data_IF_465643873817
#
_entry.id   IF_465643873817
#
_cell.length_a   1.000
_cell.length_b   1.000
_cell.length_c   1.000
_cell.angle_alpha   90.00
_cell.angle_beta   90.00
_cell.angle_gamma   90.00
#
_symmetry.space_group_name_H-M   'P 1'
#
loop_
_entity.id
_entity.type
_entity.pdbx_description
1 polymer ?
#
# COMPACT_ATOMS: atom_id res chain seq x y z
N UNK A 1 18.40 -52.66 30.40
CA UNK A 1 17.28 -52.15 30.67
C UNK A 1 16.60 -50.74 31.49
N UNK A 2 17.03 -50.96 32.57
CA UNK A 2 16.91 -49.38 33.23
C UNK A 2 17.88 -48.13 32.41
N UNK A 3 19.07 -48.52 32.69
CA UNK A 3 20.19 -47.31 31.77
C UNK A 3 19.70 -47.48 30.34
N UNK A 4 19.34 -48.09 29.89
CA UNK A 4 18.79 -47.43 28.23
C UNK A 4 17.62 -47.16 28.68
N UNK A 5 16.78 -46.88 29.26
CA UNK A 5 15.08 -46.04 29.81
C UNK A 5 16.20 -44.58 29.98
N UNK A 6 16.59 -44.60 30.50
CA UNK A 6 17.42 -43.10 31.18
C UNK A 6 18.42 -42.52 29.90
N UNK A 7 19.04 -43.02 29.25
CA UNK A 7 19.70 -42.22 27.92
C UNK A 7 18.71 -41.97 26.98
N UNK A 8 17.48 -43.00 26.83
CA UNK A 8 16.59 -42.50 26.07
C UNK A 8 15.40 -41.75 26.52
N UNK A 9 15.26 -41.34 27.84
CA UNK A 9 14.59 -39.76 28.36
C UNK A 9 15.73 -38.97 27.98
N UNK A 10 17.01 -39.14 28.56
CA UNK A 10 18.07 -38.03 28.51
C UNK A 10 18.33 -37.20 26.98
N UNK A 11 18.08 -38.51 25.80
CA UNK A 11 18.18 -37.89 24.36
C UNK A 11 16.89 -37.47 23.85
N UNK A 12 15.61 -37.52 24.39
CA UNK A 12 14.28 -37.16 24.34
C UNK A 12 14.26 -35.63 25.12
N UNK A 13 14.89 -35.30 25.82
CA UNK A 13 14.98 -34.18 26.60
C UNK A 13 15.70 -33.18 26.12
N UNK A 14 17.02 -33.63 25.50
CA UNK A 14 18.25 -32.95 24.47
C UNK A 14 17.58 -32.28 23.25
N UNK A 15 16.57 -33.49 22.81
CA UNK A 15 16.27 -33.34 21.28
C UNK A 15 14.49 -32.26 21.31
N UNK A 16 14.02 -32.11 22.84
CA UNK A 16 12.98 -31.27 23.07
C UNK A 16 13.51 -29.94 23.20
N UNK A 17 15.00 -29.83 23.77
CA UNK A 17 15.43 -28.36 24.39
C UNK A 17 16.09 -28.25 23.12
N UNK A 18 17.06 -28.95 22.00
CA UNK A 18 17.33 -28.12 20.95
C UNK A 18 16.17 -27.66 19.92
N UNK A 19 14.79 -28.16 20.26
CA UNK A 19 14.11 -28.07 19.02
C UNK A 19 13.41 -26.50 19.71
N UNK A 20 13.25 -26.16 20.90
CA UNK A 20 13.33 -25.41 21.56
C UNK A 20 13.84 -23.92 21.35
N UNK A 21 14.94 -24.26 21.17
CA UNK A 21 16.31 -22.96 20.89
C UNK A 21 16.33 -22.72 19.10
N UNK A 22 16.27 -23.75 18.73
CA UNK A 22 15.95 -23.76 17.17
C UNK A 22 14.33 -22.55 16.60
N UNK A 23 13.45 -22.90 17.51
CA UNK A 23 12.59 -22.06 17.31
C UNK A 23 12.87 -20.50 17.99
N UNK A 24 13.60 -20.24 18.98
CA UNK A 24 13.69 -19.01 19.80
C UNK A 24 14.55 -18.61 18.66
N UNK A 25 15.62 -19.49 17.80
CA UNK A 25 16.76 -18.86 17.13
C UNK A 25 16.18 -17.97 15.85
N UNK A 26 14.90 -18.97 15.18
CA UNK A 26 14.54 -18.59 13.80
C UNK A 26 13.30 -17.00 14.44
N UNK A 27 12.68 -17.10 15.35
CA UNK A 27 12.17 -15.61 15.75
C UNK A 27 13.03 -14.74 16.15
N UNK A 28 14.09 -14.82 16.60
CA UNK A 28 15.08 -13.57 16.77
C UNK A 28 15.59 -13.23 15.49
N UNK A 29 15.67 -14.44 14.76
CA UNK A 29 15.87 -14.26 13.31
C UNK A 29 15.42 -13.02 12.53
N UNK A 30 13.82 -13.35 12.52
CA UNK A 30 12.77 -12.85 11.94
C UNK A 30 12.86 -11.35 12.37
N UNK A 31 13.04 -10.91 13.93
CA UNK A 31 13.30 -10.11 14.52
C UNK A 31 14.38 -8.94 14.16
N UNK A 32 15.52 -9.28 13.83
CA UNK A 32 16.98 -9.13 13.37
C UNK A 32 16.60 -8.61 12.24
N UNK A 33 16.07 -9.29 11.62
CA UNK A 33 15.87 -8.90 9.86
C UNK A 33 14.17 -7.83 10.03
N UNK A 34 13.28 -7.28 10.89
CA UNK A 34 13.04 -6.48 11.25
C UNK A 34 13.37 -5.07 11.14
N UNK A 35 14.24 -5.30 12.02
CA UNK A 35 15.15 -4.21 12.39
C UNK A 35 16.51 -3.56 11.53
N UNK A 36 16.64 -4.78 10.87
CA UNK A 36 17.59 -3.96 9.46
C UNK A 36 16.65 -3.35 8.73
N UNK A 37 15.54 -3.79 8.03
CA UNK A 37 14.79 -3.01 7.32
C UNK A 37 14.71 -1.51 8.02
N UNK A 38 14.25 -1.52 9.62
CA UNK A 38 13.43 -0.35 9.94
C UNK A 38 14.96 0.46 9.64
N UNK A 39 16.02 -0.13 10.45
CA UNK A 39 17.25 0.68 10.56
C UNK A 39 17.60 0.87 8.39
N UNK A 40 17.52 0.42 7.64
CA UNK A 40 17.34 0.97 6.11
C UNK A 40 16.77 1.92 5.61
N UNK A 41 15.58 1.69 6.51
CA UNK A 41 14.55 3.04 6.13
C UNK A 41 14.71 4.32 6.37
N UNK A 42 15.77 4.47 7.70
CA UNK A 42 16.08 5.25 8.72
C UNK A 42 17.29 6.13 8.09
N UNK A 43 17.92 5.47 7.65
CA UNK A 43 18.98 5.42 6.57
C UNK A 43 18.82 6.10 5.35
N UNK A 44 17.74 5.62 4.73
CA UNK A 44 16.89 6.41 3.49
C UNK A 44 16.64 7.60 3.91
N UNK A 45 16.02 7.89 5.02
CA UNK A 45 15.49 9.13 5.32
C UNK A 45 16.19 10.15 5.14
N UNK A 46 17.53 9.95 5.95
CA UNK A 46 18.54 10.39 6.56
C UNK A 46 19.48 11.04 5.31
N UNK A 47 20.11 10.15 4.62
CA UNK A 47 20.51 10.25 3.66
C UNK A 47 19.63 10.61 1.97
N UNK A 48 18.27 11.02 2.43
CA UNK A 48 17.38 11.37 1.01
C UNK A 48 17.65 10.12 -0.14
N UNK A 49 18.39 8.84 0.22
CA UNK A 49 18.19 7.90 -0.85
C UNK A 49 17.36 7.23 -1.64
N UNK A 50 16.54 6.96 -2.42
CA UNK A 50 15.65 6.13 -2.94
C UNK A 50 15.62 4.99 -2.31
N UNK A 51 14.80 4.22 -1.15
CA UNK A 51 14.52 2.83 -0.72
C UNK A 51 15.20 1.37 -1.28
N UNK A 52 15.39 1.89 -2.74
CA UNK A 52 15.82 0.83 -3.48
C UNK A 52 16.94 0.20 -2.96
N UNK A 53 17.71 0.61 -2.30
CA UNK A 53 19.05 0.35 -2.12
C UNK A 53 19.43 0.14 -1.08
N UNK A 54 18.49 -0.64 -0.23
CA UNK A 54 18.38 -1.57 0.93
C UNK A 54 17.70 -2.84 0.61
N UNK A 55 17.94 -3.56 -0.65
CA UNK A 55 17.77 -4.40 -1.57
C UNK A 55 18.31 -5.81 -0.54
N UNK A 56 17.76 -6.69 0.57
CA UNK A 56 17.93 -7.34 1.41
C UNK A 56 20.14 -8.06 0.83
N UNK A 57 20.44 -7.48 1.77
CA UNK A 57 21.86 -7.76 1.14
C UNK A 57 22.07 -9.39 1.83
N UNK A 58 22.58 -10.60 1.03
CA UNK A 58 22.32 -11.86 0.69
C UNK A 58 22.95 -12.34 2.20
N UNK A 59 22.49 -13.00 3.08
CA UNK A 59 22.66 -13.66 4.03
C UNK A 59 23.75 -14.56 4.06
N UNK A 60 24.34 -15.26 4.57
CA UNK A 60 25.04 -16.39 4.34
C UNK A 60 24.47 -17.66 4.18
N UNK A 61 23.47 -18.09 3.34
CA UNK A 61 23.60 -19.31 3.44
C UNK A 61 22.67 -20.34 1.91
N UNK A 62 22.81 -19.40 0.97
CA UNK A 62 22.66 -19.89 -0.46
C UNK A 62 23.43 -19.27 -1.54
N UNK A 63 25.06 -19.88 -1.31
CA UNK A 63 25.67 -21.01 -2.25
C UNK A 63 25.95 -21.93 -2.64
N UNK A 64 24.91 -22.88 -2.10
CA UNK A 64 25.31 -24.20 -2.63
C UNK A 64 23.95 -25.16 -3.85
N UNK A 65 23.58 -23.97 -3.69
CA UNK A 65 21.74 -24.60 -5.02
C UNK A 65 22.35 -23.69 -6.16
N UNK A 66 23.16 -23.30 -7.08
CA UNK A 66 23.10 -22.90 -8.49
C UNK A 66 22.50 -23.96 -9.50
N UNK A 67 21.47 -24.34 -10.09
CA UNK A 67 21.66 -25.13 -11.13
C UNK A 67 20.14 -26.00 -11.03
N UNK A 68 18.71 -25.76 -10.75
CA UNK A 68 17.94 -26.05 -11.82
C UNK A 68 16.48 -25.41 -11.44
N UNK A 69 15.82 -25.04 -12.73
CA UNK A 69 14.21 -24.60 -13.11
C UNK A 69 14.29 -23.04 -12.56
N UNK A 70 14.43 -22.51 -13.37
CA UNK A 70 12.95 -21.98 -14.19
C UNK A 70 12.45 -20.82 -14.38
N UNK A 71 12.45 -19.68 -14.65
CA UNK A 71 11.43 -18.76 -14.95
C UNK A 71 10.79 -17.98 -14.20
N UNK A 72 10.85 -16.95 -13.43
CA UNK A 72 9.97 -15.90 -12.93
C UNK A 72 10.89 -14.83 -12.53
N UNK A 73 10.54 -13.61 -13.15
CA UNK A 73 10.82 -12.32 -12.15
C UNK A 73 10.35 -12.13 -10.98
N UNK A 74 10.46 -11.57 -9.99
CA UNK A 74 9.49 -10.93 -9.18
C UNK A 74 9.79 -9.52 -9.40
N UNK A 75 8.68 -8.74 -10.07
CA UNK A 75 8.58 -7.33 -10.55
C UNK A 75 8.75 -6.54 -9.00
N UNK A 76 9.22 -5.46 -9.85
CA UNK A 76 9.74 -4.00 -9.14
C UNK A 76 8.49 -3.21 -8.69
N UNK A 77 8.49 -2.88 -7.40
CA UNK A 77 7.12 -2.47 -6.74
C UNK A 77 6.95 -1.14 -6.10
N UNK A 78 6.61 -0.51 -7.43
CA UNK A 78 6.70 1.12 -7.94
C UNK A 78 4.93 1.22 -7.14
N UNK A 79 5.04 2.69 -6.80
CA UNK A 79 3.51 3.44 -6.41
C UNK A 79 2.89 2.93 -6.90
N UNK A 80 1.40 2.06 -5.97
CA UNK A 80 0.71 1.63 -6.42
C UNK A 80 -0.34 2.12 -6.99
N UNK A 81 -0.34 2.14 -8.54
CA UNK A 81 -1.39 2.50 -9.17
C UNK A 81 -2.60 1.77 -8.45
N UNK A 82 -4.04 2.26 -9.31
CA UNK A 82 -5.08 1.65 -8.40
C UNK A 82 -4.99 -0.20 -9.14
N UNK A 83 -5.40 -0.49 -7.86
CA UNK A 83 -4.81 -1.78 -7.43
C UNK A 83 -5.55 -2.85 -8.56
N UNK A 84 -5.23 -3.49 -9.87
CA UNK A 84 -5.56 -4.55 -10.41
C UNK A 84 -6.90 -5.40 -9.83
N UNK A 85 -7.03 -5.49 -8.93
CA UNK A 85 -7.99 -6.26 -8.27
C UNK A 85 -9.61 -5.54 -7.62
N UNK A 86 -9.09 -4.06 -7.24
CA UNK A 86 -10.27 -3.00 -6.84
C UNK A 86 -11.04 -2.63 -8.04
N UNK A 87 -12.93 -2.62 -7.79
CA UNK A 87 -13.68 -2.27 -9.29
C UNK A 87 -13.17 -0.95 -9.53
N UNK A 88 -12.39 0.05 -9.09
CA UNK A 88 -12.12 1.29 -9.93
C UNK A 88 -10.59 0.74 -10.20
N UNK A 89 -9.73 -0.49 -10.20
CA UNK A 89 -8.52 -0.67 -10.94
C UNK A 89 -8.66 -1.41 -12.12
N UNK A 90 -9.65 -2.25 -12.10
CA UNK A 90 -10.66 -3.05 -12.95
C UNK A 90 -11.17 -2.38 -14.24
N UNK A 91 -12.35 -1.06 -13.73
CA UNK A 91 -12.67 -0.22 -14.57
C UNK A 91 -11.38 0.65 -15.58
N UNK A 92 -10.84 1.30 -14.90
CA UNK A 92 -9.43 1.54 -15.56
C UNK A 92 -8.89 0.77 -16.08
N UNK A 93 -8.19 -0.58 -15.77
CA UNK A 93 -7.58 -1.13 -17.22
C UNK A 93 -8.46 -1.70 -17.99
N UNK A 94 -10.26 -1.75 -17.76
CA UNK A 94 -10.97 -2.08 -19.12
C UNK A 94 -11.35 -1.13 -20.14
N UNK A 95 -10.73 0.67 -19.75
CA UNK A 95 -10.92 1.56 -20.25
C UNK A 95 -9.75 1.70 -21.08
N UNK A 96 -8.42 1.19 -20.40
CA UNK A 96 -7.12 1.36 -20.98
C UNK A 96 -6.99 0.13 -22.56
N UNK A 97 -8.05 -0.65 -21.78
CA UNK A 97 -7.78 -2.13 -23.16
C UNK A 97 -8.51 -1.57 -24.31
N UNK A 98 -9.75 -1.08 -23.74
CA UNK A 98 -10.81 0.03 -25.04
C UNK A 98 -9.90 0.97 -26.23
N UNK A 99 -9.12 1.40 -25.53
CA UNK A 99 -8.23 2.40 -26.16
C UNK A 99 -8.74 3.60 -26.63
N UNK A 100 -8.39 4.37 -27.32
CA UNK A 100 -8.99 5.58 -27.87
C UNK A 100 -10.43 6.18 -28.35
N UNK A 101 -11.00 4.76 -28.69
CA UNK A 101 -12.27 4.88 -29.06
C UNK A 101 -13.69 4.45 -27.91
N UNK A 102 -12.85 4.39 -26.62
CA UNK A 102 -13.68 4.16 -25.59
C UNK A 102 -14.60 3.23 -25.51
N UNK A 103 -15.31 3.14 -24.21
CA UNK A 103 -16.45 2.00 -24.12
C UNK A 103 -17.98 2.60 -23.91
N UNK A 104 -19.09 2.31 -23.91
CA UNK A 104 -20.31 3.01 -23.92
C UNK A 104 -20.05 2.22 -22.13
N UNK A 105 -20.91 3.59 -21.08
CA UNK A 105 -21.41 2.89 -20.01
C UNK A 105 -22.43 1.56 -19.81
N UNK A 106 -22.81 1.36 -21.26
CA UNK A 106 -23.86 -0.28 -21.29
C UNK A 106 -22.53 -1.25 -21.41
N UNK A 107 -21.77 -0.76 -22.53
CA UNK A 107 -20.44 -2.06 -22.45
C UNK A 107 -19.75 -2.29 -21.15
N UNK A 108 -19.35 -1.28 -20.44
CA UNK A 108 -18.74 -1.51 -19.19
C UNK A 108 -19.62 -2.30 -18.26
N UNK A 109 -20.79 -1.62 -18.20
CA UNK A 109 -21.74 -2.13 -17.03
C UNK A 109 -21.66 -3.94 -17.47
N UNK A 110 -21.76 -4.54 -19.08
CA UNK A 110 -21.55 -5.82 -19.17
C UNK A 110 -20.37 -6.93 -19.03
N UNK A 111 -19.35 -5.93 -18.76
CA UNK A 111 -17.99 -6.34 -18.46
C UNK A 111 -17.40 -5.92 -17.07
N UNK A 112 -18.51 -5.69 -16.24
CA UNK A 112 -18.14 -5.05 -15.05
C UNK A 112 -19.37 -5.45 -14.14
N UNK A 113 -19.91 -6.92 -14.37
CA UNK A 113 -21.37 -7.42 -13.82
C UNK A 113 -21.18 -7.31 -12.14
N UNK A 114 -19.82 -7.27 -11.59
CA UNK A 114 -20.01 -7.50 -10.27
C UNK A 114 -19.59 -6.25 -9.42
N UNK A 115 -20.15 -5.02 -10.12
CA UNK A 115 -19.96 -3.63 -9.42
C UNK A 115 -21.31 -3.13 -9.77
N UNK A 116 -22.21 -2.69 -8.99
CA UNK A 116 -23.48 -1.71 -8.81
C UNK A 116 -23.45 -0.77 -9.97
N UNK A 117 -24.15 -0.33 -10.54
CA UNK A 117 -24.12 0.75 -11.42
C UNK A 117 -24.47 1.99 -11.25
N UNK A 118 -24.43 2.02 -9.98
CA UNK A 118 -24.72 3.62 -8.87
C UNK A 118 -23.02 3.58 -9.04
N UNK A 119 -22.43 2.40 -8.35
CA UNK A 119 -21.06 2.71 -8.26
C UNK A 119 -20.07 3.07 -9.44
N UNK A 120 -20.65 2.52 -10.80
CA UNK A 120 -19.74 2.98 -11.68
C UNK A 120 -20.34 4.42 -12.00
N UNK A 121 -21.28 4.78 -11.89
CA UNK A 121 -21.31 6.38 -12.25
C UNK A 121 -20.66 6.97 -11.52
N UNK A 122 -20.56 6.54 -10.44
CA UNK A 122 -19.62 7.35 -8.89
C UNK A 122 -17.88 7.15 -9.54
N UNK A 123 -17.50 6.23 -10.06
CA UNK A 123 -15.84 6.32 -10.21
C UNK A 123 -16.07 6.67 -11.57
N UNK A 124 -16.94 6.43 -12.41
CA UNK A 124 -16.66 7.08 -13.92
C UNK A 124 -17.01 8.55 -13.93
N UNK A 125 -18.23 9.72 -13.21
CA UNK A 125 -17.50 10.81 -12.83
C UNK A 125 -16.41 11.12 -12.11
N UNK A 126 -16.32 10.27 -11.23
CA UNK A 126 -14.67 11.08 -10.32
C UNK A 126 -13.53 11.00 -11.16
N UNK A 127 -13.53 9.88 -12.40
CA UNK A 127 -12.59 9.79 -12.94
C UNK A 127 -12.71 10.71 -14.03
N UNK A 128 -13.44 11.08 -14.86
CA UNK A 128 -13.77 12.35 -15.70
C UNK A 128 -13.23 13.60 -14.76
N UNK A 129 -14.01 13.90 -13.30
CA UNK A 129 -13.47 15.03 -12.92
C UNK A 129 -11.91 14.93 -12.81
N UNK A 130 -11.25 14.31 -12.11
CA UNK A 130 -9.83 13.90 -12.09
C UNK A 130 -8.81 13.83 -13.62
N UNK A 131 -9.59 14.16 -14.69
CA UNK A 131 -9.16 13.71 -15.70
C UNK A 131 -8.39 12.73 -16.26
N UNK A 132 -8.73 11.83 -15.76
CA UNK A 132 -7.74 10.37 -16.07
C UNK A 132 -9.50 9.69 -16.89
N UNK A 133 -10.27 9.97 -17.12
CA UNK A 133 -11.36 9.54 -18.19
C UNK A 133 -11.73 10.92 -19.05
N UNK A 134 -11.78 10.42 -20.33
CA UNK A 134 -12.39 11.40 -21.16
C UNK A 134 -14.04 11.43 -21.53
N UNK A 135 -15.11 11.62 -21.17
CA UNK A 135 -16.66 11.54 -21.58
C UNK A 135 -16.71 12.16 -23.26
N UNK A 136 -17.01 11.47 -24.21
CA UNK A 136 -17.58 12.02 -25.36
C UNK A 136 -18.45 10.99 -25.66
N UNK A 137 -19.91 12.14 -25.48
CA UNK A 137 -21.03 11.64 -25.30
C UNK A 137 -21.21 10.08 -24.20
N UNK A 138 -22.02 8.81 -25.42
CA UNK A 138 -21.93 8.16 -24.51
C UNK A 138 -21.00 6.71 -24.22
N UNK A 139 -19.64 7.84 -24.76
CA UNK A 139 -18.45 6.56 -24.78
C UNK A 139 -17.27 7.60 -23.57
N UNK A 140 -16.79 6.28 -23.17
CA UNK A 140 -15.55 6.93 -22.16
C UNK A 140 -14.34 6.29 -22.56
N UNK A 141 -13.23 6.81 -22.40
CA UNK A 141 -12.03 6.28 -22.75
C UNK A 141 -10.80 6.92 -22.19
N UNK A 142 -9.77 6.42 -21.48
CA UNK A 142 -8.45 6.87 -20.57
C UNK A 142 -7.87 7.95 -22.01
N UNK A 143 -7.83 9.32 -20.57
CA UNK A 143 -7.19 10.02 -21.20
C UNK A 143 -6.04 10.08 -21.27
N UNK A 144 -4.93 9.76 -22.74
CA UNK A 144 -4.21 9.09 -22.74
C UNK A 144 -3.28 9.88 -22.17
N UNK A 145 -2.35 9.54 -20.98
CA UNK A 145 -1.18 11.06 -20.54
C UNK A 145 -0.43 11.27 -21.54
N UNK A 146 -0.41 12.35 -22.26
CA UNK A 146 0.66 12.89 -22.79
C UNK A 146 1.56 12.96 -21.69
N UNK A 147 3.29 12.72 -21.88
CA UNK A 147 4.12 13.13 -20.87
C UNK A 147 4.01 14.57 -21.23
N UNK A 148 3.01 15.55 -20.31
CA UNK A 148 2.97 16.42 -20.20
C UNK A 148 4.10 16.94 -19.43
N UNK A 149 4.60 17.54 -19.87
CA UNK A 149 5.95 18.62 -19.55
C UNK A 149 5.32 19.13 -18.03
N UNK A 150 6.70 19.47 -17.36
CA UNK A 150 5.93 19.82 -15.86
C UNK A 150 5.42 21.27 -16.19
N UNK A 151 4.22 21.91 -16.47
CA UNK A 151 4.18 22.93 -15.64
C UNK A 151 4.25 23.26 -14.65
N UNK A 152 5.20 23.74 -13.65
CA UNK A 152 5.21 24.41 -12.56
C UNK A 152 4.40 25.77 -12.53
N UNK A 153 3.41 25.76 -11.21
CA UNK A 153 2.76 27.34 -11.14
C UNK A 153 1.43 26.91 -11.31
N UNK A 154 0.72 26.54 -10.22
CA UNK A 154 -0.42 27.44 -9.67
C UNK A 154 -0.21 27.43 -8.27
N UNK A 155 0.73 28.61 -8.47
CA UNK A 155 0.64 29.43 -6.67
C UNK A 155 -0.75 29.83 -6.46
N UNK A 156 -1.88 29.64 -5.70
CA UNK A 156 -3.03 30.02 -5.37
C UNK A 156 -3.19 30.08 -4.09
N UNK A 157 -2.48 30.88 -3.35
CA UNK A 157 -2.77 31.41 -1.83
C UNK A 157 -3.94 32.00 -1.78
N UNK A 158 -4.43 32.23 -0.94
CA UNK A 158 -5.79 32.81 -0.19
C UNK A 158 -7.54 32.28 -0.57
N UNK A 159 -7.86 32.09 0.78
CA UNK A 159 -9.03 32.19 0.71
C UNK A 159 -9.68 31.73 2.22
N UNK A 160 -9.45 31.89 3.54
CA UNK A 160 -9.70 31.61 4.98
C UNK A 160 -10.52 32.99 4.71
N UNK A 161 -11.97 33.06 4.53
CA UNK A 161 -13.26 33.31 5.63
C UNK A 161 -14.67 32.72 4.41
N UNK A 162 -14.81 32.10 5.84
CA UNK A 162 -16.27 31.98 6.01
C UNK A 162 -17.22 32.63 7.26
N UNK A 163 -17.84 33.90 7.10
CA UNK A 163 -17.60 34.69 8.05
C UNK A 163 -18.62 34.02 9.55
N UNK A 164 -18.17 33.97 10.31
CA UNK A 164 -19.15 34.10 11.83
C UNK A 164 -20.14 35.09 11.84
N UNK A 165 -21.47 35.35 11.74
CA UNK A 165 -22.02 36.66 12.19
C UNK A 165 -22.04 36.63 13.92
N UNK A 166 -21.53 37.90 13.96
CA UNK A 166 -21.56 38.34 15.57
C UNK A 166 -22.47 38.86 15.67
N UNK A 167 -23.34 38.48 16.89
CA UNK A 167 -24.00 39.31 17.64
C UNK A 167 -24.85 39.01 18.52
N UNK A 168 -24.98 38.95 20.12
CA UNK A 168 -24.18 40.28 20.70
C UNK A 168 -24.88 39.60 22.11
N UNK A 169 -24.03 40.30 23.48
CA UNK A 169 -23.89 40.39 24.43
C UNK A 169 -24.59 39.29 25.01
N UNK A 170 -23.53 38.60 26.07
CA UNK A 170 -22.90 39.45 27.74
C UNK A 170 -22.00 38.38 28.47
N UNK A 171 -20.94 38.96 29.01
CA UNK A 171 -20.14 39.30 30.22
C UNK A 171 -20.90 38.62 31.20
N UNK A 172 -20.46 37.19 32.06
CA UNK A 172 -19.97 37.83 33.16
C UNK A 172 -19.11 36.44 34.10
N UNK A 173 -17.87 36.24 33.95
CA UNK A 173 -16.35 35.81 35.18
C UNK A 173 -17.15 35.10 36.44
N UNK A 174 -16.39 34.57 36.71
CA UNK A 174 -15.80 34.52 38.34
C UNK A 174 -17.30 33.49 39.43
N UNK A 175 -16.76 32.43 40.09
CA UNK A 175 -15.90 32.32 40.79
C UNK A 175 -15.77 31.27 41.04
N UNK A 176 -14.66 30.22 41.67
CA UNK A 176 -14.71 29.27 42.69
C UNK A 176 -12.91 29.64 43.42
N UNK A 177 -12.82 29.90 44.67
CA UNK A 177 -13.70 28.42 45.73
C UNK A 177 -14.19 28.52 46.94
N UNK A 178 -15.26 27.84 47.69
CA UNK A 178 -14.51 27.91 49.27
C UNK A 178 -15.15 27.01 49.90
N UNK A 179 -14.78 26.27 51.10
CA UNK A 179 -14.89 25.57 51.87
C UNK A 179 -16.03 25.25 52.75
N UNK A 180 -17.32 23.80 53.69
CA UNK A 180 -17.49 24.22 54.86
C UNK A 180 -17.59 22.60 54.69
#
# INVERSE_FOLDING_TARGET
MAEDHTITKALAEISQRRDLLQAEYERIGTELAKLQMAEGALRSIVENTPLDAVSVADGPARRNADRAASSGQPSTRGPRGPRANSAKGRLRALLESAGPQGLSTAQVAQRLPDVAPATLNAYLSTMASSGEAIRRGDFISIAKAAPSEADPESDSEDGDEDAAPADDADVEADEAPEAH
#
